data_IF_740147291067
#
_entry.id   IF_740147291067
#
_cell.length_a   1.000
_cell.length_b   1.000
_cell.length_c   1.000
_cell.angle_alpha   90.00
_cell.angle_beta   90.00
_cell.angle_gamma   90.00
#
_symmetry.space_group_name_H-M   'P 1'
#
loop_
_entity.id
_entity.type
_entity.pdbx_description
1 polymer ?
#
# COMPACT_ATOMS: atom_id res chain seq x y z
N UNK A 1 19.21 6.91 -8.80
CA UNK A 1 18.90 6.06 -8.26
C UNK A 1 17.27 5.82 -9.59
N UNK A 2 17.40 4.47 -10.34
CA UNK A 2 16.44 4.65 -10.79
C UNK A 2 14.82 3.79 -10.21
N UNK A 3 14.08 4.14 -9.17
CA UNK A 3 12.91 3.38 -9.22
C UNK A 3 12.82 3.01 -10.48
N UNK A 4 11.85 1.77 -10.02
CA UNK A 4 11.76 0.71 -11.02
C UNK A 4 11.27 1.37 -12.35
N UNK A 5 11.88 0.95 -13.87
CA UNK A 5 11.69 1.53 -15.20
C UNK A 5 9.96 1.90 -15.44
N UNK A 6 8.91 1.50 -14.47
CA UNK A 6 7.82 1.49 -14.53
C UNK A 6 6.93 2.55 -13.29
N UNK A 7 7.74 3.26 -12.79
CA UNK A 7 7.41 4.11 -11.32
C UNK A 7 6.70 6.06 -12.04
N UNK A 8 5.45 6.00 -12.18
CA UNK A 8 4.49 7.00 -12.92
C UNK A 8 4.36 7.84 -12.11
N UNK A 9 5.11 9.27 -12.11
CA UNK A 9 4.82 10.00 -10.51
C UNK A 9 3.47 10.73 -10.81
N UNK A 10 3.13 10.95 -12.13
CA UNK A 10 1.71 11.38 -12.08
C UNK A 10 -0.06 10.35 -11.37
N UNK A 11 0.31 8.70 -12.03
CA UNK A 11 -0.58 7.85 -11.49
C UNK A 11 -0.32 7.92 -9.44
N UNK A 12 0.95 7.96 -9.09
CA UNK A 12 1.25 8.54 -8.09
C UNK A 12 0.61 9.51 -7.11
N UNK A 13 0.92 10.58 -7.52
CA UNK A 13 0.38 11.43 -7.50
C UNK A 13 -1.42 11.97 -7.57
N UNK A 14 -1.95 11.37 -8.48
CA UNK A 14 -3.58 11.14 -8.66
C UNK A 14 -3.84 10.09 -7.71
N UNK A 15 -3.64 9.12 -7.61
CA UNK A 15 -3.62 8.37 -6.38
C UNK A 15 -3.46 8.69 -5.15
N UNK A 16 -2.61 9.20 -4.90
CA UNK A 16 -2.83 10.14 -3.39
C UNK A 16 -3.09 11.06 -3.11
N UNK A 17 -3.85 12.22 -3.90
CA UNK A 17 -4.21 12.64 -3.61
C UNK A 17 -6.55 12.45 -3.72
N UNK A 18 -6.29 11.63 -4.92
CA UNK A 18 -8.23 11.16 -5.15
C UNK A 18 -7.95 9.93 -3.91
N UNK A 19 -7.35 9.77 -3.25
CA UNK A 19 -7.61 8.24 -2.18
C UNK A 19 -7.95 9.04 -1.14
N UNK A 20 -6.86 10.72 -0.54
CA UNK A 20 -7.21 10.86 0.32
C UNK A 20 -8.39 12.36 0.22
N UNK A 21 -8.71 12.32 -0.67
CA UNK A 21 -10.18 12.97 -0.78
C UNK A 21 -11.42 11.95 -0.39
N UNK A 22 -11.28 10.49 -0.95
CA UNK A 22 -12.15 9.25 -0.49
C UNK A 22 -11.93 9.69 0.71
N UNK A 23 -11.18 9.26 1.44
CA UNK A 23 -11.00 9.00 2.74
C UNK A 23 -11.34 10.21 3.71
N UNK A 24 -11.41 11.49 3.56
CA UNK A 24 -12.05 12.51 3.94
C UNK A 24 -13.40 11.96 3.75
N UNK A 25 -13.93 12.28 2.75
CA UNK A 25 -15.40 12.27 2.58
C UNK A 25 -16.13 10.76 3.54
N UNK A 26 -15.30 9.65 3.39
CA UNK A 26 -15.90 8.29 4.20
C UNK A 26 -15.72 9.24 5.98
N UNK A 27 -14.61 9.81 6.19
CA UNK A 27 -14.08 10.06 7.50
C UNK A 27 -15.49 10.97 8.02
N UNK A 28 -15.95 11.60 6.76
CA UNK A 28 -16.98 13.13 7.19
C UNK A 28 -18.43 11.57 7.32
N UNK A 29 -18.69 10.79 6.04
CA UNK A 29 -20.02 10.48 6.38
C UNK A 29 -19.75 9.51 7.63
N UNK A 30 -18.55 9.10 8.08
CA UNK A 30 -18.39 8.17 9.49
C UNK A 30 -19.02 9.43 10.55
N UNK A 31 -18.44 10.35 10.59
CA UNK A 31 -18.77 10.97 11.84
C UNK A 31 -20.29 11.21 11.71
N UNK A 32 -20.74 11.40 10.99
CA UNK A 32 -22.22 11.67 10.61
C UNK A 32 -23.67 10.57 11.09
N UNK A 33 -22.86 9.40 10.47
CA UNK A 33 -23.72 8.06 11.11
C UNK A 33 -23.20 7.45 12.34
N UNK A 34 -22.53 8.41 13.25
CA UNK A 34 -21.93 7.72 14.32
C UNK A 34 -21.39 6.50 14.50
N UNK A 35 -21.18 6.45 13.32
CA UNK A 35 -19.63 5.24 12.79
C UNK A 35 -18.13 5.07 12.78
N UNK A 36 -17.62 4.43 13.35
CA UNK A 36 -16.38 4.51 13.63
C UNK A 36 -15.16 4.07 12.07
N UNK A 37 -15.87 4.49 10.94
CA UNK A 37 -15.41 4.02 9.72
C UNK A 37 -14.07 4.11 9.37
N UNK A 38 -13.49 4.92 10.04
CA UNK A 38 -12.01 4.79 10.16
C UNK A 38 -10.87 3.95 10.33
N UNK A 39 -11.94 2.83 11.05
CA UNK A 39 -11.55 1.20 11.42
C UNK A 39 -11.34 0.59 10.00
N UNK A 40 -12.09 1.26 8.95
CA UNK A 40 -12.13 0.11 7.74
C UNK A 40 -11.19 0.68 6.97
N UNK A 41 -10.96 1.97 7.11
CA UNK A 41 -9.36 2.37 6.24
C UNK A 41 -7.97 1.87 6.74
N UNK A 42 -8.45 1.86 8.33
CA UNK A 42 -7.41 1.13 8.98
C UNK A 42 -7.07 -0.04 8.43
N UNK A 43 -7.97 -1.21 8.31
CA UNK A 43 -7.96 -2.47 8.13
C UNK A 43 -7.31 -3.12 6.44
N UNK A 44 -8.18 -1.96 5.48
CA UNK A 44 -7.46 -1.89 4.23
C UNK A 44 -5.98 -1.66 4.08
N UNK A 45 -5.59 -0.46 4.36
CA UNK A 45 -4.54 0.03 4.50
C UNK A 45 -3.54 -1.11 5.12
N UNK A 46 -3.34 -1.36 6.37
CA UNK A 46 -3.07 -2.10 7.03
C UNK A 46 -3.02 -3.92 5.83
N UNK A 47 -4.43 -4.59 5.40
CA UNK A 47 -3.71 -5.21 4.41
C UNK A 47 -2.79 -4.94 3.37
N UNK A 48 -2.77 -3.85 2.94
CA UNK A 48 -1.56 -3.30 1.58
C UNK A 48 -0.60 -3.21 2.12
N UNK A 49 -0.53 -2.95 3.13
CA UNK A 49 1.41 -2.30 4.15
C UNK A 49 1.57 -4.44 4.07
N UNK A 50 0.70 -5.13 4.62
CA UNK A 50 0.98 -6.55 4.94
C UNK A 50 0.99 -7.05 3.91
N UNK A 51 0.48 -6.78 2.76
CA UNK A 51 0.77 -7.31 0.81
C UNK A 51 1.99 -6.82 0.63
N UNK A 52 2.45 -5.95 0.65
CA UNK A 52 3.73 -5.24 -0.05
C UNK A 52 4.53 -6.05 0.87
N UNK A 53 4.36 -6.48 2.08
CA UNK A 53 5.45 -6.69 3.17
C UNK A 53 5.61 -8.49 2.53
N UNK A 54 4.67 -9.12 2.51
CA UNK A 54 4.58 -10.49 1.72
C UNK A 54 5.36 -10.60 0.61
N UNK A 55 5.41 -9.68 -0.46
CA UNK A 55 6.15 -9.69 -1.84
C UNK A 55 7.70 -9.10 -1.44
N UNK A 56 8.05 -8.26 -0.30
CA UNK A 56 9.50 -7.96 -0.28
C UNK A 56 9.91 -9.29 0.42
N UNK A 57 9.11 -9.83 1.52
CA UNK A 57 9.50 -11.10 2.13
C UNK A 57 10.11 -12.06 1.10
N UNK A 58 9.23 -12.50 -0.30
CA UNK A 58 9.57 -13.10 -0.83
C UNK A 58 10.43 -13.06 -1.61
N UNK A 59 10.58 -11.63 -2.17
CA UNK A 59 12.08 -11.56 -3.18
C UNK A 59 13.33 -11.78 -2.23
N UNK A 60 13.17 -11.14 -0.92
CA UNK A 60 14.08 -11.51 -0.38
C UNK A 60 14.67 -13.06 0.42
N UNK A 61 13.61 -14.10 0.19
CA UNK A 61 13.71 -15.44 0.20
C UNK A 61 14.63 -16.06 -0.98
N UNK A 62 13.91 -15.45 -1.94
CA UNK A 62 14.33 -15.95 -3.56
C UNK A 62 15.79 -15.21 -3.78
N UNK A 63 16.09 -14.27 -2.97
CA UNK A 63 17.46 -13.74 -3.68
C UNK A 63 18.56 -14.15 -2.58
N UNK A 64 17.91 -14.87 -1.66
CA UNK A 64 18.78 -15.85 -0.98
C UNK A 64 18.71 -17.02 -1.27
N UNK A 65 18.23 -17.50 -1.75
CA UNK A 65 18.39 -18.99 -2.50
C UNK A 65 19.34 -18.53 -3.42
N UNK A 66 19.11 -17.97 -4.25
CA UNK A 66 19.77 -18.26 -5.56
C UNK A 66 21.29 -17.68 -5.21
N UNK A 67 21.45 -17.15 -4.17
CA UNK A 67 23.20 -16.81 -3.68
C UNK A 67 23.99 -18.36 -3.08
N UNK A 68 22.49 -19.39 -2.77
CA UNK A 68 23.29 -20.27 -2.32
C UNK A 68 23.62 -21.27 -2.95
N UNK A 69 22.65 -21.19 -4.68
CA UNK A 69 22.89 -22.46 -5.75
C UNK A 69 24.43 -21.99 -6.62
N UNK A 70 24.89 -20.55 -6.48
CA UNK A 70 25.89 -19.88 -7.01
C UNK A 70 27.63 -20.44 -6.00
N UNK A 71 27.60 -21.47 -5.15
CA UNK A 71 28.58 -21.60 -4.45
C UNK A 71 28.66 -23.00 -4.43
#
# INVERSE_FOLDING_TARGET
>A
ASLAKNFHADIFISGFFGNAVLAAGLAYLGDKMGVPIYLAAVVVFGGRIFDNFGVIRRILIEKAKSHTEVK
#
